data_IF_918770187824
#
_entry.id   IF_918770187824
#
_cell.length_a   1.000
_cell.length_b   1.000
_cell.length_c   1.000
_cell.angle_alpha   90.00
_cell.angle_beta   90.00
_cell.angle_gamma   90.00
#
_symmetry.space_group_name_H-M   'P 1'
#
loop_
_entity.id
_entity.type
_entity.pdbx_description
1 polymer ?
#
# COMPACT_ATOMS: atom_id res chain seq x y z
N UNK A 1 -24.63 -22.21 5.57
CA UNK A 1 -24.05 -20.77 6.00
C UNK A 1 -22.84 -20.93 7.14
N UNK A 2 -22.89 -21.55 8.38
CA UNK A 2 -21.35 -21.24 8.81
C UNK A 2 -20.31 -22.32 8.66
N UNK A 3 -20.93 -23.82 7.94
CA UNK A 3 -19.54 -24.25 7.25
C UNK A 3 -18.63 -24.02 6.38
N UNK A 4 -19.47 -22.78 5.44
CA UNK A 4 -18.80 -21.68 4.40
C UNK A 4 -17.99 -20.54 5.09
N UNK A 5 -18.46 -20.16 6.31
CA UNK A 5 -17.69 -19.13 7.14
C UNK A 5 -16.45 -19.65 7.88
N UNK A 6 -16.70 -21.09 8.54
CA UNK A 6 -15.58 -21.89 9.05
C UNK A 6 -14.29 -22.40 8.05
N UNK A 7 -14.80 -22.46 6.90
CA UNK A 7 -13.71 -22.37 5.94
C UNK A 7 -13.18 -21.59 4.89
N UNK A 8 -13.45 -20.48 4.89
CA UNK A 8 -12.67 -19.04 4.91
C UNK A 8 -11.99 -18.73 5.78
N UNK A 9 -12.35 -18.90 7.14
CA UNK A 9 -11.80 -18.28 7.99
C UNK A 9 -10.36 -19.70 8.62
N UNK A 10 -10.48 -20.29 7.58
CA UNK A 10 -9.48 -21.31 7.91
C UNK A 10 -8.09 -21.16 7.65
N UNK A 11 -6.99 -20.30 8.56
CA UNK A 11 -5.68 -19.64 8.19
C UNK A 11 -5.00 -20.78 7.26
N UNK A 12 -5.29 -22.63 7.18
CA UNK A 12 -4.47 -23.11 6.38
C UNK A 12 -5.00 -22.75 4.86
N UNK A 13 -6.28 -23.16 4.70
CA UNK A 13 -6.62 -22.74 3.46
C UNK A 13 -6.26 -21.17 2.71
N UNK A 14 -6.30 -20.62 3.62
CA UNK A 14 -5.73 -19.26 3.22
C UNK A 14 -4.24 -19.42 2.71
N UNK A 15 -3.23 -19.73 3.61
CA UNK A 15 -1.96 -20.42 3.35
C UNK A 15 -1.98 -21.34 1.98
N UNK A 16 -2.39 -21.95 1.93
CA UNK A 16 -2.36 -23.17 0.49
C UNK A 16 -2.77 -22.52 -0.78
N UNK A 17 -3.87 -21.64 -1.10
CA UNK A 17 -4.25 -20.68 -1.55
C UNK A 17 -3.52 -19.96 -2.37
N UNK A 18 -2.95 -19.16 -1.23
CA UNK A 18 -1.39 -18.40 -1.24
C UNK A 18 -0.49 -18.69 -1.87
N UNK A 19 -0.11 -19.67 -1.42
CA UNK A 19 1.26 -21.12 -1.98
C UNK A 19 0.90 -21.82 -3.18
N UNK A 20 -0.09 -22.07 -3.03
CA UNK A 20 -0.31 -22.58 -4.45
C UNK A 20 -0.20 -21.16 -5.99
N UNK A 21 -0.93 -20.25 -5.52
CA UNK A 21 -0.70 -18.90 -6.15
C UNK A 21 0.40 -18.52 -7.05
N UNK A 22 1.20 -18.88 -5.87
CA UNK A 22 2.95 -18.28 -5.73
C UNK A 22 3.31 -19.27 -6.49
N UNK A 23 3.22 -20.94 -6.72
CA UNK A 23 4.07 -22.06 -7.00
C UNK A 23 3.28 -21.57 -8.70
N UNK A 24 1.99 -21.73 -8.77
CA UNK A 24 1.41 -21.71 -10.19
C UNK A 24 1.81 -19.92 -10.80
N UNK A 25 2.28 -19.03 -9.78
CA UNK A 25 3.08 -18.10 -11.07
C UNK A 25 4.22 -17.73 -11.03
N UNK A 26 5.32 -18.79 -10.27
CA UNK A 26 6.63 -19.15 -10.77
C UNK A 26 6.76 -19.90 -11.58
N UNK A 27 5.94 -20.97 -11.63
CA UNK A 27 5.87 -22.36 -12.39
C UNK A 27 5.24 -21.20 -14.18
N UNK A 28 4.71 -20.70 -14.47
CA UNK A 28 4.04 -20.06 -15.32
C UNK A 28 5.14 -19.30 -15.98
N UNK A 29 6.16 -18.25 -14.90
CA UNK A 29 7.31 -17.58 -15.48
C UNK A 29 8.24 -18.59 -16.43
N UNK A 30 8.63 -19.97 -16.08
CA UNK A 30 9.00 -20.80 -16.51
C UNK A 30 9.01 -21.67 -17.81
N UNK A 31 7.55 -21.23 -18.11
CA UNK A 31 6.94 -21.80 -19.12
C UNK A 31 7.33 -20.90 -20.33
N UNK A 32 7.97 -19.32 -19.90
CA UNK A 32 7.99 -18.64 -20.81
C UNK A 32 9.80 -18.64 -21.39
N UNK A 33 9.81 -18.63 -22.71
CA UNK A 33 11.69 -18.91 -23.24
C UNK A 33 12.31 -17.97 -22.87
N UNK A 34 12.13 -16.62 -22.78
CA UNK A 34 12.40 -15.27 -22.67
C UNK A 34 12.16 -15.01 -21.46
N UNK A 35 11.88 -15.56 -20.26
CA UNK A 35 12.03 -15.01 -19.23
C UNK A 35 12.78 -14.94 -18.58
N UNK A 36 13.22 -13.36 -18.22
CA UNK A 36 14.42 -13.13 -17.09
C UNK A 36 13.88 -12.51 -15.70
N UNK A 37 14.63 -12.95 -14.69
CA UNK A 37 14.38 -12.44 -13.76
C UNK A 37 14.79 -11.01 -13.27
N UNK A 38 15.70 -10.32 -13.93
CA UNK A 38 16.87 -9.60 -14.06
C UNK A 38 15.94 -7.99 -13.95
N UNK A 39 15.23 -7.78 -14.88
CA UNK A 39 14.30 -6.44 -15.47
C UNK A 39 13.22 -6.68 -14.50
N UNK A 40 13.09 -7.61 -13.71
CA UNK A 40 11.96 -7.75 -12.55
C UNK A 40 12.51 -7.20 -11.39
N UNK A 41 13.78 -8.01 -10.63
CA UNK A 41 14.57 -6.96 -9.97
C UNK A 41 14.88 -5.57 -9.84
N UNK A 42 15.40 -5.57 -10.88
CA UNK A 42 15.57 -3.76 -10.99
C UNK A 42 14.26 -3.21 -10.98
N UNK A 43 13.41 -3.34 -11.56
CA UNK A 43 12.04 -2.31 -11.41
C UNK A 43 11.34 -2.51 -10.01
N UNK A 44 11.62 -3.80 -9.21
CA UNK A 44 11.08 -3.78 -7.99
C UNK A 44 12.25 -3.04 -7.09
N UNK A 45 13.48 -2.61 -7.45
CA UNK A 45 14.07 -1.98 -6.35
C UNK A 45 13.30 -0.62 -6.00
N UNK A 46 13.02 0.35 -7.12
CA UNK A 46 12.93 1.60 -6.81
C UNK A 46 11.17 1.07 -6.57
N UNK A 47 10.62 0.72 -6.89
CA UNK A 47 8.97 0.22 -6.10
C UNK A 47 9.20 0.03 -4.82
N UNK A 48 10.27 -1.21 -4.21
CA UNK A 48 10.70 -1.19 -2.79
C UNK A 48 11.10 0.26 -2.19
N UNK A 49 12.04 0.99 -2.32
CA UNK A 49 12.36 2.19 -1.99
C UNK A 49 11.39 3.25 -2.18
N UNK A 50 10.73 3.54 -2.65
CA UNK A 50 9.30 4.15 -3.02
C UNK A 50 8.18 3.85 -1.73
N UNK A 51 8.26 2.56 -1.71
CA UNK A 51 7.20 1.95 -0.89
C UNK A 51 7.76 2.00 0.71
N UNK A 52 8.59 1.63 0.47
CA UNK A 52 9.01 1.02 1.86
C UNK A 52 10.00 2.08 2.88
N UNK A 53 10.66 3.09 2.03
CA UNK A 53 11.31 4.35 2.84
C UNK A 53 10.58 6.17 2.26
N UNK A 54 9.92 6.25 1.43
CA UNK A 54 9.63 6.81 0.85
C UNK A 54 8.02 7.09 1.33
N UNK A 55 7.08 6.69 0.96
CA UNK A 55 5.67 6.52 1.52
C UNK A 55 5.22 6.63 3.01
N UNK A 56 6.62 6.10 3.84
CA UNK A 56 6.68 6.04 5.22
C UNK A 56 7.42 7.57 5.63
N UNK A 57 8.30 7.90 5.28
CA UNK A 57 8.42 9.55 5.30
C UNK A 57 7.57 10.10 4.44
N UNK A 58 6.83 10.22 3.61
CA UNK A 58 5.83 10.81 3.62
C UNK A 58 4.47 10.94 4.84
N UNK A 59 4.35 9.77 5.47
CA UNK A 59 3.76 9.92 6.58
C UNK A 59 4.56 10.59 7.75
N UNK A 60 5.24 10.16 7.64
CA UNK A 60 6.04 11.03 9.21
C UNK A 60 6.08 12.35 9.00
N UNK A 61 6.08 13.22 7.58
CA UNK A 61 6.38 14.64 7.89
C UNK A 61 4.45 15.32 7.78
N UNK A 62 3.36 13.94 7.56
CA UNK A 62 1.66 14.64 7.64
C UNK A 62 1.80 14.14 9.55
N UNK A 63 2.51 13.55 10.56
CA UNK A 63 2.30 12.77 11.63
C UNK A 63 2.09 13.59 12.69
N UNK A 64 1.49 14.21 13.96
CA UNK A 64 1.73 14.72 14.85
C UNK A 64 1.78 14.04 16.21
N UNK A 65 2.29 12.52 16.13
CA UNK A 65 2.41 11.30 17.10
C UNK A 65 3.79 11.91 17.50
N UNK A 66 4.83 12.51 16.96
CA UNK A 66 6.09 12.38 17.33
C UNK A 66 6.94 10.98 17.70
N UNK A 67 6.64 10.26 17.02
CA UNK A 67 7.35 9.05 16.62
C UNK A 67 8.32 9.26 15.33
N UNK A 68 9.93 8.73 15.48
CA UNK A 68 10.77 8.87 14.89
C UNK A 68 10.58 8.02 13.44
N UNK A 69 11.40 8.36 12.54
CA UNK A 69 11.41 7.90 11.14
C UNK A 69 11.26 6.60 10.54
N UNK A 70 12.19 5.81 11.43
CA UNK A 70 12.29 4.40 11.91
C UNK A 70 11.19 3.76 12.44
N UNK A 71 10.60 4.31 13.16
CA UNK A 71 8.94 3.67 13.75
C UNK A 71 8.23 3.99 12.77
N UNK A 72 7.73 5.15 11.77
CA UNK A 72 7.54 5.21 10.66
C UNK A 72 7.78 4.06 9.64
N UNK A 73 8.97 3.90 9.09
CA UNK A 73 9.50 2.85 8.30
C UNK A 73 8.41 1.44 8.43
N UNK A 74 9.13 1.27 9.96
CA UNK A 74 8.51 -0.40 10.34
C UNK A 74 6.99 -0.55 10.53
N UNK A 75 6.27 0.58 11.24
CA UNK A 75 4.91 0.28 11.26
C UNK A 75 4.41 0.41 9.90
N UNK A 76 5.11 0.86 8.46
CA UNK A 76 4.63 0.67 7.37
C UNK A 76 4.60 -0.18 6.72
N UNK A 77 5.82 -0.90 6.57
CA UNK A 77 5.71 -2.34 6.62
C UNK A 77 5.67 -3.49 7.38
N UNK A 78 4.86 -3.37 8.42
CA UNK A 78 4.12 -4.41 9.01
C UNK A 78 2.70 -4.20 8.44
N UNK A 79 2.20 -2.66 7.92
CA UNK A 79 0.65 -2.22 7.71
C UNK A 79 1.04 -2.87 6.20
N UNK A 80 1.82 -3.21 5.10
CA UNK A 80 1.80 -3.69 4.14
C UNK A 80 2.00 -4.71 3.55
N UNK A 81 2.19 -5.59 4.67
CA UNK A 81 2.10 -7.36 4.53
C UNK A 81 0.79 -7.55 4.86
N UNK A 82 0.41 -7.12 6.45
CA UNK A 82 -1.06 -7.41 6.41
C UNK A 82 -1.80 -6.46 5.17
N UNK A 83 -1.80 -5.36 4.31
CA UNK A 83 -2.35 -4.76 3.65
C UNK A 83 -2.61 -6.05 1.99
N UNK A 84 -1.55 -6.56 2.17
CA UNK A 84 -1.19 -8.03 0.99
C UNK A 84 -1.85 -8.75 1.11
N UNK A 85 -2.31 -9.37 2.48
CA UNK A 85 -3.01 -10.69 3.18
C UNK A 85 -4.34 -10.06 3.25
N UNK A 86 -4.74 -9.01 2.92
CA UNK A 86 -6.23 -8.57 3.00
C UNK A 86 -7.14 -8.52 1.39
N UNK A 87 -8.34 -8.90 1.25
CA UNK A 87 -8.90 -7.99 0.24
C UNK A 87 -8.72 -6.96 0.25
N UNK A 88 -8.87 -6.09 0.77
CA UNK A 88 -9.07 -4.53 0.61
C UNK A 88 -7.93 -4.23 1.72
N UNK A 89 -7.20 -2.88 1.44
CA UNK A 89 -5.93 -2.12 1.92
C UNK A 89 -6.29 -1.82 3.33
N UNK A 90 -7.54 -1.77 3.58
CA UNK A 90 -8.41 -1.42 4.80
C UNK A 90 -7.72 -2.25 6.23
N UNK A 91 -6.84 -3.46 6.22
CA UNK A 91 -6.03 -3.83 6.73
C UNK A 91 -4.95 -3.38 7.45
N UNK A 92 -4.20 -2.69 6.52
CA UNK A 92 -2.84 -1.96 6.77
C UNK A 92 -3.30 -0.36 7.32
N UNK A 93 -4.60 -0.52 6.91
CA UNK A 93 -4.48 0.96 7.73
C UNK A 93 -5.39 1.18 9.01
N UNK A 94 -6.30 -0.10 9.20
CA UNK A 94 -6.46 -0.32 10.68
C UNK A 94 -5.43 -1.03 11.56
N UNK A 95 -4.13 -1.22 10.95
CA UNK A 95 -2.82 -1.51 11.98
C UNK A 95 -2.13 -0.09 11.93
N UNK A 96 -2.48 0.61 11.19
CA UNK A 96 -1.54 2.14 11.38
C UNK A 96 -2.29 2.71 12.57
N UNK A 97 -3.45 2.82 12.19
CA UNK A 97 -4.48 3.00 13.30
C UNK A 97 -4.35 2.66 14.74
N UNK A 98 -4.02 1.50 14.91
CA UNK A 98 -3.72 0.70 15.83
C UNK A 98 -2.09 0.94 16.36
N UNK A 99 -1.30 1.34 15.66
CA UNK A 99 0.11 1.06 16.38
C UNK A 99 0.43 2.67 16.37
N UNK A 100 -0.71 3.70 16.02
CA UNK A 100 -0.71 4.84 16.31
C UNK A 100 -1.17 5.42 18.00
N UNK A 101 -2.27 4.46 18.31
CA UNK A 101 -3.25 3.90 18.89
C UNK A 101 -2.11 3.56 20.18
N UNK A 102 -1.49 2.83 20.10
CA UNK A 102 -0.48 2.16 21.01
C UNK A 102 0.70 3.24 21.62
N UNK A 103 1.12 4.33 21.11
CA UNK A 103 1.55 5.32 20.88
C UNK A 103 0.97 5.73 22.33
N UNK A 104 -0.45 5.90 22.22
CA UNK A 104 -1.11 6.98 23.31
C UNK A 104 -1.76 7.81 22.63
N UNK A 105 -1.68 8.13 21.12
CA UNK A 105 -2.86 8.58 20.57
C UNK A 105 -3.95 8.40 20.44
N UNK A 106 -5.02 9.33 20.70
CA UNK A 106 -5.91 9.17 20.67
C UNK A 106 -6.40 8.70 19.26
N UNK A 107 -7.96 7.88 19.74
CA UNK A 107 -7.99 7.16 18.31
C UNK A 107 -8.51 7.75 16.97
N UNK A 108 -9.52 9.05 17.16
CA UNK A 108 -9.91 9.98 16.23
C UNK A 108 -8.28 10.35 15.54
N UNK A 109 -7.45 11.04 15.98
CA UNK A 109 -6.55 11.64 15.41
C UNK A 109 -5.47 10.46 14.74
N UNK A 110 -5.93 9.32 15.06
CA UNK A 110 -5.08 8.45 14.61
C UNK A 110 -5.46 7.94 13.00
N UNK A 111 -6.94 7.87 13.16
CA UNK A 111 -7.61 7.69 11.78
C UNK A 111 -7.51 8.82 11.36
N UNK A 112 -7.29 10.15 11.35
CA UNK A 112 -7.33 11.15 10.96
C UNK A 112 -5.84 11.17 9.96
N UNK A 113 -4.88 10.81 10.70
CA UNK A 113 -3.60 11.07 10.44
C UNK A 113 -3.08 9.87 9.64
N UNK A 114 -4.04 8.68 9.61
CA UNK A 114 -4.00 7.57 7.97
C UNK A 114 -4.84 8.21 7.01
N UNK A 115 -5.94 8.53 7.71
CA UNK A 115 -6.40 9.31 6.23
C UNK A 115 -5.76 10.18 5.73
N UNK A 116 -5.43 11.29 5.91
CA UNK A 116 -4.73 12.28 4.89
C UNK A 116 -3.42 11.76 4.38
N UNK A 117 -2.32 10.97 5.28
CA UNK A 117 -1.35 9.96 4.45
C UNK A 117 -2.14 9.45 2.59
N UNK A 118 -3.55 8.97 2.57
CA UNK A 118 -4.17 8.15 2.25
C UNK A 118 -4.79 8.84 1.24
N UNK A 119 -4.82 10.33 1.70
CA UNK A 119 -5.81 11.18 0.52
C UNK A 119 -4.13 11.90 -0.16
N UNK A 120 -3.21 12.28 0.54
CA UNK A 120 -2.24 13.09 -0.50
C UNK A 120 -1.88 11.22 -1.42
N UNK A 121 -1.78 10.19 -1.11
CA UNK A 121 -1.19 9.23 -1.63
C UNK A 121 -2.48 9.44 -3.21
N UNK A 122 -3.60 9.55 -2.50
CA UNK A 122 -4.84 9.55 -4.18
C UNK A 122 -4.00 10.99 -4.69
N UNK A 123 -4.25 11.59 -4.22
CA UNK A 123 -3.97 13.04 -5.24
C UNK A 123 -2.45 12.77 -5.60
N UNK A 124 -1.53 12.22 -5.29
CA UNK A 124 -0.57 11.80 -6.24
C UNK A 124 -0.69 10.83 -7.53
N UNK A 125 -1.74 9.75 -6.89
CA UNK A 125 -2.17 8.79 -8.34
C UNK A 125 -3.09 10.08 -9.27
N UNK A 126 -4.12 10.60 -9.41
CA UNK A 126 -4.57 11.71 -9.07
C UNK A 126 -4.01 12.66 -10.42
N UNK A 127 -2.74 13.38 -10.10
CA UNK A 127 -1.77 13.82 -10.24
C UNK A 127 -1.36 13.12 -11.42
N UNK A 128 -0.61 12.27 -11.13
CA UNK A 128 0.14 11.61 -12.56
C UNK A 128 -0.59 11.03 -13.62
N UNK A 129 -1.76 10.69 -13.14
CA UNK A 129 -2.99 10.61 -13.98
C UNK A 129 -3.16 11.88 -15.55
N UNK A 130 -3.19 12.69 -14.77
CA UNK A 130 -3.24 14.36 -15.53
C UNK A 130 -1.81 14.25 -15.90
N UNK A 131 -0.72 14.33 -15.78
CA UNK A 131 0.75 14.40 -16.41
C UNK A 131 0.44 13.46 -17.18
N UNK A 132 0.39 11.99 -17.13
CA UNK A 132 0.34 10.93 -17.97
C UNK A 132 -0.63 11.77 -19.61
N UNK A 133 -1.46 12.32 -19.48
CA UNK A 133 -2.00 12.82 -20.55
C UNK A 133 -3.25 11.82 -21.02
N UNK A 134 -3.89 11.26 -19.90
CA UNK A 134 -4.59 10.39 -20.19
C UNK A 134 -6.14 11.37 -20.74
N UNK A 135 -6.78 11.12 -22.00
CA UNK A 135 -7.61 11.67 -22.37
C UNK A 135 -8.91 10.91 -21.68
N UNK A 136 -9.49 11.54 -20.69
CA UNK A 136 -10.28 10.97 -19.68
C UNK A 136 -11.95 11.61 -20.55
N UNK A 137 -12.83 10.58 -21.13
CA UNK A 137 -14.10 10.77 -21.53
C UNK A 137 -14.82 11.90 -20.23
N UNK A 138 -15.56 13.32 -20.71
CA UNK A 138 -16.57 13.56 -19.80
C UNK A 138 -17.47 12.92 -18.99
N UNK A 139 -17.56 11.88 -18.94
CA UNK A 139 -18.68 11.16 -18.08
C UNK A 139 -17.86 10.15 -17.21
N UNK A 140 -16.71 9.74 -17.29
CA UNK A 140 -15.21 9.45 -16.49
C UNK A 140 -14.85 10.41 -15.37
N UNK A 141 -14.88 11.78 -15.97
CA UNK A 141 -14.66 13.03 -15.33
C UNK A 141 -15.66 13.18 -14.32
N UNK A 142 -16.66 13.19 -14.46
CA UNK A 142 -18.09 13.60 -13.40
C UNK A 142 -18.42 12.21 -12.69
N UNK A 143 -18.08 11.22 -13.05
CA UNK A 143 -17.90 10.09 -11.89
C UNK A 143 -16.70 10.37 -10.93
N UNK A 144 -15.81 10.73 -11.48
CA UNK A 144 -14.90 11.00 -10.49
C UNK A 144 -14.63 11.91 -9.60
N UNK A 145 -15.22 13.38 -9.88
CA UNK A 145 -15.80 14.45 -9.66
C UNK A 145 -16.90 13.99 -8.44
N UNK A 146 -17.94 13.41 -8.61
CA UNK A 146 -19.02 12.62 -8.05
C UNK A 146 -18.60 12.22 -6.82
N UNK A 147 -17.50 10.85 -7.01
CA UNK A 147 -17.01 10.57 -5.96
C UNK A 147 -15.85 11.31 -5.00
N UNK A 148 -15.41 12.40 -5.48
CA UNK A 148 -14.42 13.70 -4.73
C UNK A 148 -15.46 14.30 -3.85
N UNK A 149 -16.20 14.62 -4.44
CA UNK A 149 -17.46 14.92 -4.15
C UNK A 149 -18.20 14.80 -2.96
N UNK A 150 -18.34 13.35 -2.85
CA UNK A 150 -19.34 12.60 -1.98
C UNK A 150 -17.87 12.17 -0.69
N UNK A 151 -16.78 12.13 -1.20
CA UNK A 151 -15.67 12.30 -0.05
C UNK A 151 -15.58 13.33 0.76
N UNK A 152 -15.85 14.22 -0.04
CA UNK A 152 -15.98 15.93 1.03
C UNK A 152 -17.48 15.84 1.70
N UNK A 153 -18.12 16.33 0.92
CA UNK A 153 -19.64 15.94 2.21
C UNK A 153 -19.41 14.60 2.84
N UNK A 154 -18.91 13.36 3.08
CA UNK A 154 -18.82 12.82 4.18
C UNK A 154 -17.92 13.52 5.03
N UNK A 155 -16.60 13.92 4.44
CA UNK A 155 -15.60 14.78 5.72
C UNK A 155 -16.71 15.63 6.14
N UNK A 156 -17.11 16.87 5.95
CA UNK A 156 -18.22 17.47 6.02
C UNK A 156 -18.81 17.38 7.23
N UNK A 157 -19.97 16.13 6.81
CA UNK A 157 -20.95 15.33 7.72
C UNK A 157 -19.95 15.08 9.20
N UNK A 158 -18.91 14.02 9.19
CA UNK A 158 -17.90 13.71 9.90
C UNK A 158 -17.81 15.20 11.14
N UNK A 159 -17.07 16.22 10.22
CA UNK A 159 -16.81 17.53 10.49
C UNK A 159 -18.07 18.24 11.63
N UNK A 160 -18.88 18.22 10.93
CA UNK A 160 -20.20 18.48 11.94
C UNK A 160 -20.57 17.87 13.15
N UNK A 161 -20.80 16.44 12.85
CA UNK A 161 -21.55 15.90 13.92
C UNK A 161 -20.04 15.31 14.97
N UNK A 162 -18.98 14.82 14.67
CA UNK A 162 -17.91 14.86 15.57
C UNK A 162 -16.53 15.69 15.49
N UNK A 163 -16.90 17.24 15.84
CA UNK A 163 -16.31 17.88 15.58
C UNK A 163 -14.64 18.18 16.23
N UNK A 164 -15.01 16.80 16.97
CA UNK A 164 -13.90 15.89 18.34
C UNK A 164 -12.49 15.33 17.85
N UNK A 165 -12.96 14.89 16.07
CA UNK A 165 -11.99 14.61 15.37
C UNK A 165 -11.30 15.48 14.74
N UNK A 166 -11.37 16.63 14.36
CA UNK A 166 -11.22 17.44 13.78
C UNK A 166 -10.13 18.64 14.38
N UNK A 167 -11.19 18.93 15.73
CA UNK A 167 -10.70 20.26 16.49
C UNK A 167 -9.27 20.23 16.81
N UNK A 168 -8.58 19.09 16.67
CA UNK A 168 -7.10 18.92 17.64
C UNK A 168 -5.76 18.98 16.45
N UNK A 169 -6.02 19.17 15.54
CA UNK A 169 -5.41 18.83 14.18
C UNK A 169 -4.70 19.78 13.37
N UNK A 170 -3.95 20.81 13.36
CA UNK A 170 -3.95 21.82 12.51
C UNK A 170 -3.83 21.24 11.10
N UNK A 171 -4.03 22.16 9.98
CA UNK A 171 -3.70 21.81 8.31
C UNK A 171 -2.18 21.49 8.00
N UNK A 172 -2.03 20.44 7.76
CA UNK A 172 -0.04 20.42 7.12
C UNK A 172 -0.24 21.62 6.37
N UNK A 173 0.76 22.26 6.59
CA UNK A 173 1.39 23.61 5.31
C UNK A 173 1.74 23.59 4.06
N UNK A 174 1.48 23.67 3.43
CA UNK A 174 1.89 24.15 1.70
C UNK A 174 2.74 23.07 1.34
N UNK A 175 3.87 23.40 1.97
CA UNK A 175 4.89 22.79 1.86
C UNK A 175 5.47 21.57 2.16
N UNK A 176 4.61 20.77 3.19
CA UNK A 176 4.67 19.26 3.52
C UNK A 176 3.61 18.83 2.29
N UNK A 177 2.35 19.22 2.23
CA UNK A 177 1.39 19.28 1.09
C UNK A 177 2.16 18.87 -0.56
N UNK A 178 2.65 20.01 -0.46
CA UNK A 178 3.64 19.56 -2.19
C UNK A 178 4.63 18.63 -2.00
N UNK A 179 5.72 18.43 -0.82
CA UNK A 179 6.19 17.18 -0.65
C UNK A 179 5.85 15.79 -0.68
N UNK A 180 4.60 15.93 -0.08
CA UNK A 180 3.79 14.58 0.32
C UNK A 180 3.08 14.34 -1.47
N UNK A 181 3.51 15.20 -2.71
CA UNK A 181 2.62 14.88 -3.15
C UNK A 181 3.67 14.79 -4.78
N UNK A 182 4.95 15.24 -4.39
CA UNK A 182 6.39 14.83 -4.98
C UNK A 182 6.66 13.39 -4.89
N UNK A 183 6.56 12.63 -3.51
CA UNK A 183 7.19 12.00 -3.10
C UNK A 183 5.99 10.15 -3.15
N UNK A 184 4.76 10.85 -3.91
CA UNK A 184 3.55 9.96 -4.44
C UNK A 184 3.86 9.85 -5.71
N UNK A 185 4.00 11.04 -6.31
CA UNK A 185 4.49 10.88 -8.09
C UNK A 185 5.60 9.85 -8.21
N UNK A 186 6.83 10.50 -6.94
CA UNK A 186 7.88 9.23 -7.26
C UNK A 186 7.88 7.69 -6.99
N UNK A 187 6.79 7.96 -5.98
CA UNK A 187 6.16 6.56 -5.89
C UNK A 187 5.49 5.76 -7.07
N UNK A 188 4.54 6.88 -8.06
CA UNK A 188 3.99 6.11 -9.22
C UNK A 188 5.12 5.99 -10.60
N UNK A 189 6.56 6.82 -9.93
CA UNK A 189 7.32 6.40 -11.53
C UNK A 189 7.96 4.89 -10.90
N UNK A 190 7.92 4.27 -9.52
CA UNK A 190 8.66 2.99 -8.93
C UNK A 190 7.46 2.26 -9.88
N UNK A 191 5.92 2.46 -9.56
CA UNK A 191 5.27 1.23 -9.78
C UNK A 191 5.34 0.94 -11.33
N UNK A 192 5.80 2.16 -12.08
CA UNK A 192 5.47 1.93 -13.56
C UNK A 192 6.89 1.48 -14.27
N UNK A 193 8.03 1.68 -13.00
CA UNK A 193 9.14 0.77 -13.21
C UNK A 193 9.13 -0.59 -12.91
N UNK A 194 8.49 -1.18 -12.19
CA UNK A 194 7.82 -2.33 -11.43
C UNK A 194 7.30 -3.37 -12.68
N UNK A 195 6.17 -2.33 -13.23
CA UNK A 195 5.28 -3.01 -14.40
C UNK A 195 6.54 -3.00 -15.62
N UNK A 196 7.76 -1.97 -15.99
CA UNK A 196 8.28 -2.11 -17.14
C UNK A 196 9.09 -3.26 -16.43
N UNK A 197 9.86 -3.02 -15.55
CA UNK A 197 10.38 -4.47 -16.04
C UNK A 197 9.71 -5.67 -15.60
N UNK A 198 8.87 -5.68 -15.13
CA UNK A 198 7.94 -7.06 -15.43
C UNK A 198 7.41 -7.48 -17.35
N UNK A 199 7.32 -6.46 -17.37
CA UNK A 199 7.02 -6.98 -19.36
C UNK A 199 8.10 -7.15 -19.96
N UNK A 200 9.27 -6.49 -19.60
CA UNK A 200 10.58 -6.50 -20.04
C UNK A 200 10.84 -8.50 -19.64
N UNK A 201 10.53 -8.75 -18.47
CA UNK A 201 11.00 -10.25 -17.77
C UNK A 201 9.92 -11.03 -18.12
N UNK A 202 9.18 -10.95 -18.84
CA UNK A 202 8.14 -12.06 -19.86
C UNK A 202 8.63 -12.05 -21.50
N UNK A 203 9.42 -11.30 -21.48
CA UNK A 203 10.15 -11.41 -23.16
C UNK A 203 9.63 -10.14 -23.97
N UNK A 204 8.74 -9.32 -23.18
CA UNK A 204 8.09 -8.34 -24.38
C UNK A 204 8.62 -7.25 -24.15
N UNK A 205 8.38 -5.75 -25.35
CA UNK A 205 9.07 -4.77 -25.08
C UNK A 205 7.43 -3.37 -25.35
N UNK A 206 7.44 -2.42 -24.76
CA UNK A 206 6.43 -1.63 -24.65
C UNK A 206 7.19 -0.12 -24.52
N UNK A 207 6.66 0.76 -25.17
CA UNK A 207 7.08 1.78 -25.33
C UNK A 207 6.67 2.80 -23.89
N UNK A 208 7.46 3.69 -23.27
CA UNK A 208 7.77 3.94 -21.78
C UNK A 208 6.40 5.09 -21.68
N UNK A 209 6.29 5.67 -22.71
CA UNK A 209 4.91 6.66 -23.07
C UNK A 209 3.93 5.96 -22.99
N UNK A 210 3.64 4.72 -23.79
CA UNK A 210 2.34 3.85 -24.00
C UNK A 210 2.16 3.04 -22.34
N UNK A 211 3.41 2.72 -21.63
CA UNK A 211 3.29 1.98 -20.27
C UNK A 211 2.55 2.98 -19.31
N UNK A 212 3.07 4.32 -19.68
CA UNK A 212 2.86 5.12 -18.40
C UNK A 212 1.80 5.30 -18.41
N UNK A 213 0.79 5.46 -19.76
CA UNK A 213 -0.17 6.00 -20.26
C UNK A 213 -1.47 5.05 -19.83
N UNK A 214 -1.20 3.49 -20.21
CA UNK A 214 -1.97 2.43 -19.86
C UNK A 214 -1.65 2.26 -18.00
N UNK A 215 -0.75 2.10 -17.91
CA UNK A 215 -0.87 2.33 -15.97
C UNK A 215 -1.36 3.42 -15.59
N UNK A 216 -1.48 4.65 -16.17
CA UNK A 216 -2.69 5.90 -15.57
C UNK A 216 -3.81 4.99 -15.67
N UNK A 217 -4.05 4.94 -16.86
CA UNK A 217 -5.78 4.72 -17.35
C UNK A 217 -6.34 3.53 -16.21
N UNK A 218 -5.48 2.30 -15.82
CA UNK A 218 -5.46 1.22 -15.40
C UNK A 218 -5.66 1.50 -13.97
N UNK A 219 -5.37 3.01 -13.41
CA UNK A 219 -5.57 3.21 -12.17
C UNK A 219 -7.35 3.40 -11.81
N UNK A 220 -7.93 4.37 -13.00
CA UNK A 220 -9.70 4.36 -12.95
C UNK A 220 -10.30 3.09 -12.36
N UNK A 221 -9.66 2.12 -12.67
CA UNK A 221 -10.18 1.02 -12.57
C UNK A 221 -10.26 0.38 -11.33
N UNK A 222 -9.15 1.44 -10.12
CA UNK A 222 -8.88 0.98 -8.59
C UNK A 222 -10.18 1.51 -7.82
N UNK A 223 -11.05 2.59 -8.56
CA UNK A 223 -12.37 2.66 -7.79
C UNK A 223 -13.41 1.52 -7.54
N UNK A 224 -13.48 0.64 -8.34
CA UNK A 224 -14.55 -0.34 -8.45
C UNK A 224 -13.44 -1.82 -7.20
N UNK A 225 -14.98 -1.99 -6.23
CA UNK A 225 -14.66 -2.97 -5.16
C UNK A 225 -13.48 -4.08 -5.45
N UNK A 226 -12.65 -4.09 -4.86
CA UNK A 226 -12.20 -5.30 -4.89
C UNK A 226 -12.87 -6.95 -4.60
N UNK A 227 -13.79 -7.52 -5.56
CA UNK A 227 -14.42 -8.82 -5.14
C UNK A 227 -13.39 -9.92 -4.89
N UNK A 228 -13.31 -11.12 -3.91
CA UNK A 228 -12.71 -11.87 -3.90
C UNK A 228 -11.69 -11.82 -4.61
N UNK A 229 -10.25 -11.32 -4.31
CA UNK A 229 -9.07 -11.45 -4.61
C UNK A 229 -8.69 -10.70 -6.33
N UNK A 230 -10.53 -10.62 -7.32
CA UNK A 230 -10.06 -9.80 -8.24
C UNK A 230 -9.44 -8.55 -8.42
N UNK A 231 -8.56 -7.74 -8.97
CA UNK A 231 -8.35 -6.43 -8.39
C UNK A 231 -8.69 -5.87 -10.01
N UNK A 232 -9.86 -5.29 -10.11
CA UNK A 232 -9.97 -4.50 -11.42
C UNK A 232 -9.51 -3.56 -12.22
N UNK A 233 -8.06 -3.03 -11.06
CA UNK A 233 -6.81 -2.15 -11.72
C UNK A 233 -5.75 -3.23 -12.81
N UNK A 234 -5.51 -4.35 -12.28
CA UNK A 234 -4.57 -5.52 -12.80
C UNK A 234 -5.25 -5.77 -13.93
N UNK A 235 -6.52 -5.99 -14.07
CA UNK A 235 -7.20 -6.30 -15.44
C UNK A 235 -7.26 -5.84 -16.30
N UNK A 236 -7.50 -4.29 -16.33
CA UNK A 236 -7.13 -3.04 -16.90
C UNK A 236 -5.75 -2.69 -17.46
N UNK A 237 -5.20 -3.56 -16.49
CA UNK A 237 -3.69 -3.40 -17.29
C UNK A 237 -2.97 -4.23 -17.93
N UNK A 238 -4.03 -5.49 -17.52
CA UNK A 238 -3.58 -6.86 -18.75
C UNK A 238 -3.82 -5.93 -20.18
N UNK A 239 -5.43 -5.88 -20.01
CA UNK A 239 -6.17 -5.24 -21.30
C UNK A 239 -5.06 -4.10 -22.21
N UNK A 240 -5.01 -3.59 -20.89
CA UNK A 240 -4.21 -2.01 -21.84
C UNK A 240 -2.55 -2.61 -22.37
N UNK A 241 -1.99 -3.04 -21.66
CA UNK A 241 -0.84 -3.82 -22.12
C UNK A 241 -1.29 -4.51 -23.80
N UNK A 242 -2.05 -5.13 -23.99
CA UNK A 242 -2.40 -6.08 -24.80
C UNK A 242 -2.44 -4.98 -26.03
N UNK A 243 -3.10 -3.95 -25.69
CA UNK A 243 -3.40 -2.92 -27.05
C UNK A 243 -2.29 -2.39 -26.99
N UNK A 244 -1.32 -2.58 -26.24
CA UNK A 244 -0.18 -1.92 -26.80
C UNK A 244 0.88 -2.93 -27.84
N UNK A 245 0.30 -3.95 -27.89
CA UNK A 245 1.02 -5.36 -28.50
C UNK A 245 1.30 -6.11 -27.63
N UNK A 246 1.07 -6.28 -26.70
CA UNK A 246 2.18 -7.11 -25.71
C UNK A 246 1.27 -8.31 -25.61
N UNK A 247 1.60 -9.73 -26.14
CA UNK A 247 0.96 -10.93 -26.38
C UNK A 247 0.08 -11.24 -24.92
N UNK A 248 -0.98 -11.95 -25.19
CA UNK A 248 -2.10 -11.77 -24.09
C UNK A 248 -1.37 -12.46 -22.81
N UNK A 249 -0.59 -13.89 -23.03
CA UNK A 249 0.20 -14.67 -22.38
C UNK A 249 1.23 -14.02 -21.83
N UNK A 250 1.56 -12.92 -22.26
CA UNK A 250 2.87 -11.86 -21.67
C UNK A 250 2.34 -11.17 -20.35
N UNK A 251 1.07 -10.27 -20.93
CA UNK A 251 0.11 -9.51 -20.50
C UNK A 251 0.03 -9.88 -18.98
N UNK A 252 -0.67 -11.33 -19.05
CA UNK A 252 -0.94 -12.08 -17.75
C UNK A 252 0.39 -11.74 -16.98
N UNK A 253 1.17 -12.81 -17.91
CA UNK A 253 2.45 -12.84 -16.72
C UNK A 253 3.14 -11.57 -15.99
N UNK A 254 3.74 -10.42 -16.84
CA UNK A 254 3.59 -9.03 -16.23
C UNK A 254 2.88 -8.69 -15.29
N UNK A 255 1.62 -8.80 -15.30
CA UNK A 255 0.83 -8.60 -14.47
C UNK A 255 0.79 -10.01 -13.38
N UNK A 256 0.81 -10.62 -13.07
CA UNK A 256 1.25 -11.45 -12.00
C UNK A 256 2.36 -10.98 -11.58
N UNK A 257 3.45 -10.91 -11.99
CA UNK A 257 4.72 -10.81 -11.61
C UNK A 257 4.25 -9.25 -10.51
N UNK A 258 3.54 -8.08 -11.54
CA UNK A 258 3.65 -6.88 -10.33
C UNK A 258 2.47 -7.31 -8.84
N UNK A 259 1.79 -8.62 -8.96
CA UNK A 259 1.12 -9.19 -8.19
C UNK A 259 1.92 -9.99 -6.94
N UNK A 260 2.34 -10.43 -7.18
CA UNK A 260 3.20 -11.41 -6.50
C UNK A 260 4.66 -11.14 -5.95
N UNK A 261 5.31 -10.17 -6.77
CA UNK A 261 6.69 -9.32 -6.51
C UNK A 261 6.58 -8.75 -5.74
N UNK A 262 5.83 -7.96 -5.21
CA UNK A 262 5.68 -7.19 -3.84
C UNK A 262 6.05 -7.81 -2.60
N UNK A 263 5.19 -9.42 -2.52
CA UNK A 263 5.52 -10.13 -1.56
C UNK A 263 6.09 -10.39 -0.98
N UNK A 264 7.99 -10.00 -1.84
CA UNK A 264 9.08 -10.43 -1.14
C UNK A 264 9.68 -9.35 0.21
N UNK A 265 9.72 -7.96 -0.47
CA UNK A 265 10.04 -7.32 0.06
C UNK A 265 9.17 -7.18 1.63
N UNK A 266 7.37 -7.37 1.08
CA UNK A 266 6.68 -7.24 2.54
C UNK A 266 7.12 -8.21 3.53
N UNK A 267 7.03 -9.28 2.85
CA UNK A 267 8.17 -10.76 3.34
C UNK A 267 9.09 -9.86 4.54
N UNK A 268 9.75 -9.70 3.75
CA UNK A 268 11.33 -9.26 4.63
C UNK A 268 11.77 -8.02 5.53
N UNK A 269 10.84 -6.99 5.38
CA UNK A 269 10.50 -6.26 5.61
C UNK A 269 9.72 -6.26 6.87
N UNK A 270 8.15 -6.29 7.22
CA UNK A 270 7.06 -7.08 7.46
C UNK A 270 7.13 -7.52 7.94
N UNK A 271 7.61 -8.80 7.76
CA UNK A 271 8.23 -10.27 8.11
C UNK A 271 8.57 -10.13 9.47
N UNK A 272 9.80 -9.77 9.35
CA UNK A 272 11.21 -9.37 10.36
C UNK A 272 10.69 -8.30 11.38
N UNK A 273 10.07 -6.97 11.10
CA UNK A 273 9.45 -6.39 11.98
C UNK A 273 9.00 -6.78 13.02
N UNK A 274 7.80 -7.87 12.19
CA UNK A 274 6.58 -8.62 13.45
C UNK A 274 7.81 -9.58 13.92
N UNK A 275 8.55 -10.18 13.42
CA UNK A 275 9.30 -11.13 14.20
C UNK A 275 10.30 -10.24 15.43
N UNK A 276 10.65 -9.41 15.05
CA UNK A 276 11.68 -8.82 16.05
C UNK A 276 11.06 -8.49 17.14
N UNK A 277 9.66 -7.49 16.92
CA UNK A 277 8.48 -7.31 17.96
C UNK A 277 8.32 -8.55 19.04
N UNK A 278 8.14 -9.67 18.47
CA UNK A 278 7.40 -10.22 18.92
C UNK A 278 8.84 -11.59 20.10
N UNK A 279 9.81 -11.70 19.08
CA UNK A 279 11.31 -11.76 20.08
C UNK A 279 11.19 -10.81 21.42
N UNK A 280 11.68 -9.54 20.69
CA UNK A 280 11.01 -8.64 22.30
C UNK A 280 10.27 -8.44 23.13
N UNK A 281 8.87 -9.00 22.74
CA UNK A 281 8.07 -9.30 23.86
C UNK A 281 8.41 -10.36 24.58
N UNK A 282 9.34 -11.56 24.11
CA UNK A 282 9.41 -12.69 24.80
C UNK A 282 10.34 -12.48 25.33
N UNK A 283 11.09 -11.99 25.06
CA UNK A 283 12.86 -11.74 26.13
C UNK A 283 12.38 -11.14 27.69
N UNK A 284 12.24 -11.70 28.16
CA UNK A 284 12.11 -11.37 30.03
C UNK A 284 12.88 -9.97 30.10
N UNK A 285 12.27 -9.33 31.05
CA UNK A 285 12.29 -8.22 31.89
C UNK A 285 13.79 -8.02 32.54
N UNK A 286 14.29 -8.71 32.58
CA UNK A 286 15.05 -9.32 33.84
C UNK A 286 16.13 -8.10 34.22
N UNK A 287 15.95 -6.75 33.97
CA UNK A 287 16.83 -6.05 34.21
C UNK A 287 16.37 -4.93 34.75
N UNK A 288 15.02 -4.66 35.17
CA UNK A 288 14.50 -3.98 36.25
C UNK A 288 14.88 -4.21 37.77
N UNK A 289 15.91 -3.67 38.49
CA UNK A 289 15.88 -4.06 39.56
C UNK A 289 14.84 -3.34 40.63
N UNK A 290 14.25 -4.54 41.45
CA UNK A 290 12.85 -3.83 42.43
C UNK A 290 14.25 -2.43 43.06
N UNK A 291 12.94 -1.63 43.13
CA UNK A 291 13.15 -0.54 44.01
C UNK A 291 13.02 -1.11 45.31
N UNK A 292 14.30 -1.12 46.62
CA UNK A 292 14.07 -1.99 47.61
C UNK A 292 13.76 -1.20 48.65
N UNK A 293 12.76 -1.91 49.27
CA UNK A 293 11.89 -1.49 50.37
C UNK A 293 13.03 -1.06 51.46
N UNK A 294 13.43 0.01 52.06
CA UNK A 294 13.54 0.46 52.83
C UNK A 294 14.39 2.20 52.83
N UNK A 295 12.98 3.37 52.77
CA UNK A 295 13.92 4.08 53.33
C UNK A 295 12.60 4.37 54.19
N UNK A 296 12.67 4.61 55.89
CA UNK A 296 12.32 4.86 56.90
C UNK A 296 11.75 6.51 57.02
N UNK A 297 10.55 7.25 56.72
CA UNK A 297 10.71 8.67 56.68
C UNK A 297 11.06 8.80 57.79
N UNK A 298 11.77 9.90 58.13
CA UNK A 298 11.63 11.11 59.60
C UNK A 298 10.27 11.42 60.10
N UNK A 299 10.45 11.47 61.41
CA UNK A 299 9.19 11.68 61.82
C UNK A 299 9.57 13.36 61.93
#
# INVERSE_FOLDING_TARGET
>A
MKRLRAAVTNPWLGFIVLAASVVVSVWSISTIPEASPLPVLLGLLPWTVGKYVLCPLRWHALSMGGQSRWWHMRAYAESELLGLASPVHASADLWRVHRLHQTGLGRGLAVAEVALDRVIGVGGIALGVVLAGVTLPWHVLLAFGAVALGAAVAVLLVRRWRPDLFNRRPLPSPRVLALGLGISLTYQAGVAGLILGSVIGVGSDVTLLGLVTVFAASQLASILPRIGGADPHNAALAVGLTSLGVPWPAAIGAVSLVAVVPWLPALLLGGTSFAARRIAALLPVALTPRPSPLTPRPR
#
